data_IF_868094136383
#
_entry.id   IF_868094136383
#
_cell.length_a   1.000
_cell.length_b   1.000
_cell.length_c   1.000
_cell.angle_alpha   90.00
_cell.angle_beta   90.00
_cell.angle_gamma   90.00
#
_symmetry.space_group_name_H-M   'P 1'
#
loop_
_entity.id
_entity.type
_entity.pdbx_description
1 polymer ?
#
# COMPACT_ATOMS: atom_id res chain seq x y z
N UNK A 1 5.94 11.27 4.04
CA UNK A 1 5.56 10.20 4.43
C UNK A 1 5.33 9.55 3.90
N UNK A 2 5.51 7.99 4.55
CA UNK A 2 6.08 6.92 4.12
C UNK A 2 4.54 6.00 4.64
N UNK A 3 3.66 5.59 3.49
CA UNK A 3 2.20 5.00 4.56
C UNK A 3 2.84 3.56 4.01
N UNK A 4 2.14 2.37 4.78
CA UNK A 4 2.33 0.83 4.56
C UNK A 4 0.95 0.27 4.85
N UNK A 5 0.61 -0.62 3.48
CA UNK A 5 -0.68 -1.66 3.44
C UNK A 5 -0.37 -3.11 3.79
N UNK A 6 -1.36 -3.32 4.87
CA UNK A 6 -0.44 -5.01 4.86
C UNK A 6 -1.71 -5.23 4.83
N UNK A 7 -2.69 -6.68 3.75
CA UNK A 7 -3.37 -6.95 3.45
C UNK A 7 -3.73 -6.59 2.02
N UNK A 8 -3.57 -6.66 1.13
CA UNK A 8 -4.20 -6.03 0.20
C UNK A 8 -5.57 -6.69 -0.52
N UNK A 9 -6.87 -6.31 -0.71
CA UNK A 9 -8.18 -6.36 -0.81
C UNK A 9 -8.67 -5.24 -1.26
N UNK A 10 -9.97 -5.18 -1.75
CA UNK A 10 -10.73 -4.36 -2.38
C UNK A 10 -10.65 -3.49 -1.77
N UNK A 11 -10.79 -2.92 -0.67
CA UNK A 11 -10.85 -1.99 0.49
C UNK A 11 -9.47 -1.23 0.36
N UNK A 12 -8.27 -2.28 0.52
CA UNK A 12 -7.24 -1.43 0.40
C UNK A 12 -6.85 -1.05 -0.93
N UNK A 13 -7.42 -1.33 -1.70
CA UNK A 13 -7.13 -0.96 -3.26
C UNK A 13 -8.01 0.53 -3.54
N UNK A 14 -9.53 0.43 -2.41
CA UNK A 14 -9.99 1.69 -2.67
C UNK A 14 -9.62 2.82 -1.42
N UNK A 15 -8.46 2.51 -0.28
CA UNK A 15 -8.12 3.66 -0.06
C UNK A 15 -7.08 4.16 -0.63
N UNK A 16 -6.41 3.19 -1.25
CA UNK A 16 -4.99 4.14 -2.37
C UNK A 16 -5.51 5.03 -3.04
N UNK A 17 -6.70 4.60 -4.08
CA UNK A 17 -7.17 5.12 -4.58
C UNK A 17 -7.49 7.03 -4.24
N UNK A 18 -8.39 6.46 -3.10
CA UNK A 18 -8.62 8.22 -2.26
C UNK A 18 -7.41 9.20 -2.03
N UNK A 19 -6.28 8.01 -1.58
CA UNK A 19 -5.14 8.35 -1.80
C UNK A 19 -4.53 9.13 -2.61
N UNK A 20 -4.61 8.35 -3.65
CA UNK A 20 -3.99 9.01 -4.70
C UNK A 20 -3.98 10.28 -5.55
N UNK A 21 -5.56 10.03 -5.28
CA UNK A 21 -6.89 11.45 -6.03
C UNK A 21 -6.61 12.79 -5.05
N UNK A 22 -6.37 12.71 -3.57
CA UNK A 22 -6.28 13.42 -2.52
C UNK A 22 -5.01 14.24 -2.62
N UNK A 23 -5.13 15.35 -1.37
CA UNK A 23 -4.26 16.14 -1.04
C UNK A 23 -2.92 16.05 -0.50
N UNK A 24 -3.21 14.71 0.23
CA UNK A 24 -2.27 13.76 1.06
C UNK A 24 -1.18 13.70 0.22
N UNK A 25 0.31 14.23 1.14
CA UNK A 25 1.60 14.13 0.91
C UNK A 25 2.21 12.81 0.80
N UNK A 26 2.47 12.30 0.30
CA UNK A 26 3.55 11.18 0.64
C UNK A 26 4.49 10.44 -0.43
N UNK A 27 5.66 10.09 0.41
CA UNK A 27 6.68 9.89 -1.03
C UNK A 27 6.60 8.38 -0.79
N UNK A 28 5.73 7.09 -0.40
CA UNK A 28 6.26 5.90 -0.75
C UNK A 28 5.26 5.39 0.08
N UNK A 29 4.47 4.31 -1.02
CA UNK A 29 2.96 3.69 -0.51
C UNK A 29 3.68 2.19 -0.79
N UNK A 30 3.78 1.20 0.57
CA UNK A 30 4.40 -0.05 0.66
C UNK A 30 3.14 -1.25 0.88
N UNK A 31 2.90 -2.02 -0.01
CA UNK A 31 1.64 -2.76 0.16
C UNK A 31 2.49 -4.42 0.05
N UNK A 32 1.67 -4.82 0.93
CA UNK A 32 2.05 -6.32 0.85
C UNK A 32 1.87 -7.21 -0.49
N UNK A 33 2.10 -8.04 -0.47
CA UNK A 33 1.74 -8.80 -1.64
C UNK A 33 0.94 -9.82 -1.73
N UNK A 34 0.23 -10.13 -0.92
CA UNK A 34 -0.63 -11.02 -0.59
C UNK A 34 -1.58 -11.06 -1.64
N UNK A 35 -2.38 -10.85 -2.21
CA UNK A 35 -2.99 -10.63 -3.39
C UNK A 35 -2.20 -9.81 -4.26
N UNK A 36 -1.84 -11.07 -5.20
CA UNK A 36 -0.89 -10.07 -6.65
C UNK A 36 -1.19 -10.07 -7.65
N UNK A 37 -2.91 -10.37 -7.62
CA UNK A 37 -3.64 -9.07 -8.39
C UNK A 37 -3.43 -7.85 -8.13
N UNK A 38 -4.19 -7.55 -7.34
CA UNK A 38 -4.24 -5.96 -6.30
C UNK A 38 -2.77 -5.44 -6.68
N UNK A 39 -2.07 -6.39 -5.91
CA UNK A 39 -0.47 -5.96 -5.72
C UNK A 39 -0.19 -5.49 -6.92
N UNK A 40 -0.07 -6.01 -7.89
CA UNK A 40 0.32 -6.09 -9.15
C UNK A 40 -0.07 -4.72 -9.89
N UNK A 41 -1.29 -4.96 -9.71
CA UNK A 41 -2.67 -3.65 -10.57
C UNK A 41 -1.86 -2.44 -9.87
N UNK A 42 -1.95 -2.32 -8.67
CA UNK A 42 -1.52 -1.13 -7.99
C UNK A 42 -0.07 -0.25 -8.01
N UNK A 43 1.37 -1.41 -8.48
CA UNK A 43 2.29 -1.14 -8.63
C UNK A 43 2.81 -0.44 -9.65
N UNK A 44 1.45 -0.24 -10.74
CA UNK A 44 1.35 -0.17 -12.20
C UNK A 44 1.39 1.10 -12.66
N UNK A 45 0.10 1.72 -11.08
CA UNK A 45 -0.37 2.73 -11.20
C UNK A 45 0.63 3.91 -10.80
N UNK A 46 0.94 4.00 -10.11
CA UNK A 46 2.27 4.76 -9.76
C UNK A 46 3.33 3.96 -9.10
N UNK A 47 4.61 4.88 -9.18
CA UNK A 47 5.77 4.82 -9.14
C UNK A 47 6.54 4.28 -7.71
N UNK A 48 5.96 5.12 -6.90
CA UNK A 48 5.80 5.44 -5.27
C UNK A 48 5.07 4.06 -4.88
N UNK A 49 4.34 3.45 -5.17
CA UNK A 49 3.97 2.53 -5.06
C UNK A 49 5.01 1.13 -4.62
N UNK A 50 5.07 0.41 -4.01
CA UNK A 50 6.15 -0.48 -3.59
C UNK A 50 5.68 -1.52 -3.34
N UNK A 51 5.61 -2.65 -3.84
CA UNK A 51 5.13 -4.24 -3.50
C UNK A 51 6.19 -4.84 -2.45
N UNK A 52 6.28 -5.10 -1.01
CA UNK A 52 6.98 -5.70 -0.34
C UNK A 52 6.56 -7.25 0.43
N UNK A 53 7.22 -8.04 0.03
CA UNK A 53 6.90 -9.68 0.59
C UNK A 53 6.91 -9.50 2.12
N UNK A 54 7.45 -9.04 2.82
CA UNK A 54 7.42 -9.53 4.55
C UNK A 54 7.04 -8.18 4.98
N UNK A 55 6.11 -8.47 5.72
CA UNK A 55 4.73 -7.89 6.61
C UNK A 55 6.08 -6.97 7.43
N UNK A 56 7.17 -7.38 7.99
CA UNK A 56 7.53 -6.82 9.05
C UNK A 56 8.37 -5.74 8.34
N UNK A 57 8.95 -5.95 7.32
CA UNK A 57 9.48 -5.11 6.87
C UNK A 57 8.45 -3.67 6.18
N UNK A 58 7.27 -4.22 5.75
CA UNK A 58 6.53 -3.12 5.74
C UNK A 58 6.28 -2.03 6.90
N UNK A 59 5.89 -3.04 8.19
CA UNK A 59 5.89 -2.09 9.43
C UNK A 59 6.98 -1.30 9.84
N UNK A 60 8.41 -1.31 9.29
CA UNK A 60 9.71 -1.27 9.50
C UNK A 60 10.02 -0.15 8.78
N UNK A 61 9.45 0.29 7.47
CA UNK A 61 9.51 0.92 6.50
C UNK A 61 8.74 2.26 6.61
N UNK A 62 7.45 2.25 6.87
CA UNK A 62 6.22 3.06 6.79
C UNK A 62 6.45 3.79 8.48
N UNK A 63 5.76 5.04 8.24
CA UNK A 63 4.94 5.89 9.49
C UNK A 63 4.23 5.56 10.06
N UNK A 64 2.47 4.98 9.07
CA UNK A 64 1.40 4.83 9.26
C UNK A 64 0.96 3.57 8.64
N UNK A 65 0.32 2.44 9.12
CA UNK A 65 0.52 1.24 8.93
C UNK A 65 -1.23 1.28 8.90
N UNK A 66 -1.77 0.53 7.57
CA UNK A 66 -3.08 0.50 7.43
C UNK A 66 -3.16 -0.99 7.55
N UNK A 67 -4.09 -2.14 8.38
CA UNK A 67 -4.33 -3.45 8.32
C UNK A 67 -5.73 -3.57 8.03
N UNK A 68 -5.48 -4.47 6.76
CA UNK A 68 -6.66 -4.72 5.93
C UNK A 68 -6.92 -6.10 5.72
N UNK A 69 -7.33 -6.51 7.04
CA UNK A 69 -8.04 -8.28 7.25
C UNK A 69 -9.30 -8.30 8.03
N UNK A 70 -9.19 -9.51 7.37
CA UNK A 70 -10.73 -10.11 7.40
C UNK A 70 -10.98 -10.97 8.94
#
# INVERSE_FOLDING_TARGET
MKLGFIGTGQITKAVIYGILNSKIKYSKIYISSRNKKISSHLSKISKKIIVIKDNQKILNLSQWVFLSIT
#
